data_IF_380435723502
#
_entry.id   IF_380435723502
#
_cell.length_a   1.000
_cell.length_b   1.000
_cell.length_c   1.000
_cell.angle_alpha   90.00
_cell.angle_beta   90.00
_cell.angle_gamma   90.00
#
_symmetry.space_group_name_H-M   'P 1'
#
loop_
_entity.id
_entity.type
_entity.pdbx_description
1 polymer ?
#
# COMPACT_ATOMS: atom_id res chain seq x y z
N UNK A 1 15.34 6.86 -2.02
CA UNK A 1 14.77 5.71 -1.46
C UNK A 1 13.15 5.64 -1.10
N UNK A 2 12.95 4.34 -1.25
CA UNK A 2 11.31 4.25 -1.21
C UNK A 2 11.19 3.76 -0.01
N UNK A 3 10.16 4.33 0.83
CA UNK A 3 9.74 3.58 2.10
C UNK A 3 8.57 3.71 2.21
N UNK A 4 8.34 2.24 2.64
CA UNK A 4 6.83 1.78 2.72
C UNK A 4 5.83 2.00 3.54
N UNK A 5 6.50 2.73 3.97
CA UNK A 5 5.43 3.50 5.27
C UNK A 5 5.12 3.30 6.84
N UNK A 6 4.55 3.64 7.57
CA UNK A 6 4.63 3.51 9.15
C UNK A 6 5.92 3.60 9.78
N UNK A 7 6.88 4.60 9.00
CA UNK A 7 8.10 4.63 9.82
C UNK A 7 8.47 5.16 10.98
N UNK A 8 9.26 3.83 11.72
CA UNK A 8 9.22 4.09 13.41
C UNK A 8 10.35 5.26 13.39
N UNK A 9 10.59 6.08 14.61
CA UNK A 9 11.54 7.34 14.62
C UNK A 9 12.76 6.72 15.09
N UNK A 10 12.48 5.48 15.47
CA UNK A 10 13.72 4.78 15.96
C UNK A 10 14.53 4.01 14.94
N UNK A 11 13.77 4.21 13.43
CA UNK A 11 14.54 3.09 13.08
C UNK A 11 15.87 3.88 12.22
N UNK A 12 17.08 3.65 13.08
CA UNK A 12 18.64 4.66 12.68
C UNK A 12 18.55 3.80 11.21
N UNK A 13 18.44 2.83 10.77
CA UNK A 13 18.90 2.05 9.78
C UNK A 13 18.71 2.78 8.21
N UNK A 14 17.41 3.20 7.99
CA UNK A 14 16.51 3.91 7.18
C UNK A 14 16.87 5.49 7.19
N UNK A 15 16.80 6.34 8.94
CA UNK A 15 17.21 7.65 8.66
C UNK A 15 18.76 7.81 8.54
N UNK A 16 19.43 7.17 9.55
CA UNK A 16 20.84 6.95 9.35
C UNK A 16 21.70 6.69 7.49
N UNK A 17 20.76 6.04 6.92
CA UNK A 17 21.09 6.20 5.40
C UNK A 17 20.47 6.83 4.48
N UNK A 18 19.76 7.73 5.02
CA UNK A 18 19.09 8.60 4.40
C UNK A 18 20.07 10.08 4.59
N UNK A 19 20.18 10.50 5.56
CA UNK A 19 21.35 11.56 6.07
C UNK A 19 22.58 11.04 5.62
N UNK A 20 23.29 10.05 5.25
CA UNK A 20 24.47 9.66 5.12
C UNK A 20 24.55 10.24 3.63
N UNK A 21 23.82 9.52 3.17
CA UNK A 21 23.69 10.10 1.52
C UNK A 21 22.97 11.46 1.18
N UNK A 22 22.47 12.16 2.26
CA UNK A 22 22.59 13.49 1.82
C UNK A 22 23.30 14.42 1.96
N UNK A 23 24.64 14.04 2.67
CA UNK A 23 25.78 14.66 3.14
C UNK A 23 25.97 14.59 4.77
N UNK A 24 25.31 13.77 5.91
CA UNK A 24 25.97 13.84 6.68
C UNK A 24 25.34 14.86 7.40
N UNK A 25 26.39 14.94 8.29
CA UNK A 25 26.61 16.78 9.02
C UNK A 25 26.36 17.63 8.61
N UNK A 26 26.58 17.74 7.41
CA UNK A 26 26.73 18.91 6.35
C UNK A 26 25.78 18.91 5.47
N UNK A 27 24.52 18.11 5.78
CA UNK A 27 23.08 17.81 4.63
C UNK A 27 22.32 18.99 5.35
N UNK A 28 21.80 19.25 3.85
CA UNK A 28 20.54 20.68 4.11
C UNK A 28 19.33 19.87 3.46
N UNK A 29 18.60 19.39 4.71
CA UNK A 29 17.49 18.80 3.88
C UNK A 29 16.75 19.39 3.94
N UNK A 30 15.34 19.21 2.26
CA UNK A 30 14.20 20.25 2.38
C UNK A 30 12.70 18.83 2.50
N UNK A 31 12.23 19.11 3.16
CA UNK A 31 11.16 18.57 4.47
C UNK A 31 9.68 19.27 3.03
N UNK A 32 9.44 18.15 2.34
CA UNK A 32 8.25 18.05 1.57
C UNK A 32 6.68 17.23 2.18
N UNK A 33 5.63 18.22 2.38
CA UNK A 33 4.41 17.70 3.14
C UNK A 33 3.34 17.63 2.91
N UNK A 34 3.23 18.36 1.47
CA UNK A 34 2.09 18.63 0.67
C UNK A 34 0.81 17.31 0.93
N UNK A 35 0.93 16.22 0.82
CA UNK A 35 0.24 14.87 0.66
C UNK A 35 0.15 14.93 2.12
N UNK A 36 0.27 15.56 3.40
CA UNK A 36 -0.33 15.80 4.54
C UNK A 36 -1.83 16.40 4.92
N UNK A 37 -2.36 16.28 5.78
CA UNK A 37 -3.85 17.15 6.29
C UNK A 37 -3.16 18.38 6.87
N UNK A 38 -1.78 18.09 7.93
CA UNK A 38 -1.45 19.17 8.81
C UNK A 38 -0.11 18.80 8.16
N UNK A 39 0.29 19.73 7.38
CA UNK A 39 1.89 19.55 6.40
C UNK A 39 2.94 20.48 7.30
N UNK A 40 2.50 21.30 7.90
CA UNK A 40 3.50 22.16 9.06
C UNK A 40 3.99 20.88 10.56
N UNK A 41 2.83 20.58 10.95
CA UNK A 41 3.12 19.59 12.12
C UNK A 41 3.79 18.46 11.45
N UNK A 42 3.53 17.85 10.33
CA UNK A 42 4.66 16.82 9.78
C UNK A 42 5.76 16.96 9.20
N UNK A 43 6.20 17.93 8.79
CA UNK A 43 6.89 18.37 8.20
C UNK A 43 7.72 18.35 9.86
N UNK A 44 7.64 19.34 10.69
CA UNK A 44 8.35 19.46 11.85
C UNK A 44 8.86 17.70 12.36
N UNK A 45 8.00 16.85 12.69
CA UNK A 45 8.31 15.95 12.81
C UNK A 45 9.38 15.54 12.54
N UNK A 46 9.13 15.17 10.81
CA UNK A 46 10.20 14.57 10.24
C UNK A 46 11.49 15.42 10.52
N UNK A 47 11.94 16.46 10.26
CA UNK A 47 12.85 17.60 10.94
C UNK A 47 13.45 17.30 12.14
N UNK A 48 12.50 17.62 12.91
CA UNK A 48 13.14 16.53 14.20
C UNK A 48 13.85 15.28 14.78
N UNK A 49 13.25 14.16 13.48
CA UNK A 49 13.84 13.03 13.44
C UNK A 49 15.05 12.89 12.57
N UNK A 50 15.27 13.69 11.80
CA UNK A 50 16.41 13.78 11.14
C UNK A 50 17.28 14.48 11.28
N UNK A 51 16.99 15.63 12.26
CA UNK A 51 18.41 16.02 12.89
C UNK A 51 18.82 15.34 14.11
N UNK A 52 17.25 14.82 14.84
CA UNK A 52 18.45 13.48 15.70
C UNK A 52 19.49 12.47 15.16
N UNK A 53 19.60 12.00 13.80
CA UNK A 53 20.04 11.15 13.24
C UNK A 53 21.39 11.79 12.43
N UNK A 54 21.70 13.48 12.51
CA UNK A 54 22.98 13.54 12.24
C UNK A 54 22.92 14.64 10.95
N UNK A 55 21.81 15.34 10.46
CA UNK A 55 21.20 15.95 9.55
C UNK A 55 21.42 17.50 9.84
N UNK A 56 22.89 18.22 9.81
CA UNK A 56 23.00 19.72 9.49
C UNK A 56 21.66 20.44 9.41
N UNK A 57 21.20 20.75 8.21
CA UNK A 57 20.26 21.68 8.37
C UNK A 57 19.12 20.93 7.81
N UNK A 58 17.61 20.79 8.47
CA UNK A 58 16.25 20.13 8.19
C UNK A 58 15.51 21.73 7.67
N UNK A 59 14.89 21.75 6.82
CA UNK A 59 14.18 22.79 6.46
C UNK A 59 12.51 22.19 5.27
N UNK A 60 11.59 22.92 6.19
CA UNK A 60 10.42 22.69 5.97
C UNK A 60 10.21 23.74 4.37
N UNK A 61 9.95 23.42 2.77
CA UNK A 61 9.34 23.70 2.18
C UNK A 61 7.74 24.15 1.86
N UNK A 62 7.60 25.28 2.47
CA UNK A 62 6.11 25.38 2.65
C UNK A 62 4.75 25.58 1.84
N UNK A 63 5.27 26.34 0.30
CA UNK A 63 3.82 26.43 -0.23
C UNK A 63 3.35 24.93 -1.00
N UNK A 64 3.95 24.21 -0.86
CA UNK A 64 3.63 22.86 -1.68
C UNK A 64 2.24 22.45 -1.58
N UNK A 65 1.19 23.03 -0.58
CA UNK A 65 0.12 22.88 0.55
C UNK A 65 -1.35 23.50 -0.55
N UNK A 66 -0.95 24.41 -1.23
CA UNK A 66 -2.14 25.06 -1.87
C UNK A 66 -1.85 24.04 -3.36
N UNK A 67 -3.38 23.10 -3.02
CA UNK A 67 -4.25 22.20 -4.18
C UNK A 67 -4.35 23.09 -5.23
N UNK A 68 -3.76 23.70 -5.62
CA UNK A 68 -3.54 24.56 -6.83
C UNK A 68 -2.49 24.37 -7.98
N UNK A 69 -2.86 24.41 -9.62
CA UNK A 69 -2.33 24.84 -10.49
C UNK A 69 -1.40 26.20 -9.81
N UNK A 70 0.17 25.68 -10.31
CA UNK A 70 0.62 27.15 -10.27
C UNK A 70 1.32 26.81 -7.99
N UNK A 71 1.29 26.44 -7.70
CA UNK A 71 1.23 26.40 -6.30
C UNK A 71 2.60 26.38 -5.70
N UNK A 72 3.61 25.70 -6.90
CA UNK A 72 4.82 25.15 -6.91
C UNK A 72 5.56 26.52 -6.90
N UNK A 73 5.58 27.25 -7.75
CA UNK A 73 6.03 28.01 -8.72
C UNK A 73 6.61 29.15 -7.69
N UNK A 74 6.39 29.71 -6.63
CA UNK A 74 7.07 30.36 -5.59
C UNK A 74 8.17 30.52 -6.17
N UNK A 75 9.42 31.56 -6.47
CA UNK A 75 10.45 31.66 -6.65
C UNK A 75 11.61 31.56 -5.73
N UNK A 76 11.12 31.80 -4.55
CA UNK A 76 11.97 31.59 -3.07
C UNK A 76 11.72 30.22 -2.72
N UNK A 77 10.75 29.67 -2.65
CA UNK A 77 10.70 28.31 -2.40
C UNK A 77 11.67 27.38 -3.23
N UNK A 78 11.03 27.36 -4.70
CA UNK A 78 12.51 27.06 -5.83
C UNK A 78 13.97 27.14 -5.26
N UNK A 79 13.96 28.24 -5.28
CA UNK A 79 15.70 28.74 -4.96
C UNK A 79 15.83 27.93 -3.75
N UNK A 80 14.88 28.08 -2.06
CA UNK A 80 15.20 27.55 -1.20
C UNK A 80 15.50 25.42 -1.38
N UNK A 81 14.71 25.36 -2.36
CA UNK A 81 14.87 23.42 -3.08
C UNK A 81 16.27 23.46 -3.58
N UNK A 82 16.40 24.57 -4.48
CA UNK A 82 17.78 24.41 -5.02
C UNK A 82 18.95 24.53 -4.16
N UNK A 83 18.67 24.71 -3.26
CA UNK A 83 20.21 25.24 -2.45
C UNK A 83 20.01 23.81 -1.35
N UNK A 84 19.06 22.74 -1.67
CA UNK A 84 19.03 21.49 -0.46
C UNK A 84 20.13 20.59 -1.26
N UNK A 85 20.47 19.62 0.13
CA UNK A 85 21.47 18.25 -0.66
C UNK A 85 20.91 17.24 -0.61
N UNK A 86 19.34 16.90 -0.01
CA UNK A 86 18.40 16.18 -0.17
C UNK A 86 17.34 16.13 0.14
N UNK A 87 16.10 15.57 -0.13
CA UNK A 87 14.66 15.96 -0.08
C UNK A 87 14.02 14.79 0.58
N UNK A 88 12.93 14.93 1.92
CA UNK A 88 12.09 13.79 2.13
C UNK A 88 10.93 14.10 2.01
N UNK A 89 9.75 13.25 1.68
CA UNK A 89 8.12 13.30 1.35
C UNK A 89 7.62 12.63 2.06
N UNK A 90 7.06 13.35 3.19
CA UNK A 90 6.13 13.33 3.99
C UNK A 90 4.72 12.34 2.92
N UNK A 91 4.10 11.56 4.78
CA UNK A 91 3.23 10.58 4.20
C UNK A 91 1.61 11.37 3.78
N UNK A 92 0.88 10.50 3.42
CA UNK A 92 -1.06 11.64 3.79
C UNK A 92 -1.20 10.93 2.18
N UNK A 93 -1.73 11.68 1.26
CA UNK A 93 -2.62 11.54 0.24
C UNK A 93 -1.43 12.30 -1.18
N UNK A 94 -1.22 11.09 -1.84
CA UNK A 94 -0.01 11.57 -2.97
C UNK A 94 -0.69 12.39 -4.12
N UNK A 95 -2.39 12.28 -4.05
CA UNK A 95 -1.99 13.17 -5.32
C UNK A 95 -2.24 14.44 -4.95
N UNK A 96 -2.23 15.09 -3.75
CA UNK A 96 -1.99 16.40 -3.62
C UNK A 96 -0.91 16.73 -3.79
N UNK A 97 0.36 16.08 -4.05
CA UNK A 97 1.28 16.24 -4.33
C UNK A 97 1.55 16.89 -6.26
N UNK A 98 0.68 16.10 -7.10
CA UNK A 98 0.45 16.14 -8.29
C UNK A 98 -0.31 17.39 -8.12
N UNK A 99 -1.53 17.66 -7.62
CA UNK A 99 -2.37 19.00 -7.67
C UNK A 99 -1.24 20.52 -7.07
N UNK A 100 -0.31 19.85 -6.34
CA UNK A 100 0.90 21.29 -5.95
C UNK A 100 2.23 21.34 -6.37
N UNK A 101 2.70 20.45 -7.34
CA UNK A 101 3.99 20.40 -7.80
C UNK A 101 3.66 20.29 -9.25
N UNK A 102 2.38 19.95 -9.83
CA UNK A 102 2.76 19.42 -11.17
C UNK A 102 1.77 20.27 -11.52
N UNK A 103 2.30 21.07 -13.02
CA UNK A 103 1.29 22.21 -13.67
C UNK A 103 0.12 20.90 -14.70
N UNK A 104 -1.34 21.98 -14.46
CA UNK A 104 -2.00 21.15 -15.25
C UNK A 104 -1.63 20.67 -17.14
N UNK A 105 -0.72 21.12 -17.63
CA UNK A 105 -0.46 20.92 -18.90
C UNK A 105 0.46 19.87 -18.30
N UNK A 106 0.85 18.90 -17.26
CA UNK A 106 2.08 18.01 -16.55
C UNK A 106 3.46 18.24 -16.65
N UNK A 107 3.65 19.87 -16.68
CA UNK A 107 4.91 20.29 -16.74
C UNK A 107 5.42 20.82 -15.00
N UNK A 108 6.24 20.01 -15.07
CA UNK A 108 7.29 20.46 -13.17
C UNK A 108 6.82 22.15 -13.00
N UNK A 109 6.28 22.22 -11.92
CA UNK A 109 6.29 23.39 -11.02
C UNK A 109 7.50 24.18 -10.69
N UNK A 110 8.25 25.26 -10.35
CA UNK A 110 9.33 25.64 -9.83
C UNK A 110 10.29 24.77 -9.08
N UNK A 111 9.37 24.70 -7.63
CA UNK A 111 9.81 23.58 -6.83
C UNK A 111 10.01 22.27 -7.33
N UNK A 112 9.22 21.16 -8.04
CA UNK A 112 9.64 20.41 -8.49
C UNK A 112 10.57 20.00 -9.67
N UNK A 113 10.96 21.43 -10.42
CA UNK A 113 11.86 21.21 -11.33
C UNK A 113 12.73 21.01 -10.72
N UNK A 114 13.19 22.52 -9.53
CA UNK A 114 14.61 22.30 -8.69
C UNK A 114 14.85 21.00 -8.11
N UNK A 115 13.98 20.38 -7.43
CA UNK A 115 14.25 18.98 -6.50
C UNK A 115 14.34 17.95 -7.40
N UNK A 116 14.48 17.88 -9.32
CA UNK A 116 14.40 17.45 -9.84
C UNK A 116 15.97 17.37 -10.46
N UNK A 117 16.07 18.78 -10.25
CA UNK A 117 17.71 19.41 -10.99
C UNK A 117 18.67 18.76 -9.71
N UNK A 118 18.16 18.82 -8.60
CA UNK A 118 18.98 18.23 -7.86
C UNK A 118 19.36 16.72 -7.82
N UNK A 119 18.52 16.36 -7.92
CA UNK A 119 18.51 14.93 -7.47
C UNK A 119 19.25 14.60 -8.94
N UNK A 120 19.27 15.04 -10.31
CA UNK A 120 19.80 14.85 -11.28
C UNK A 120 21.48 15.35 -10.77
N UNK A 121 21.98 15.98 -9.98
CA UNK A 121 23.14 16.29 -9.61
C UNK A 121 23.62 15.54 -8.22
N UNK A 122 22.63 14.54 -7.93
CA UNK A 122 23.21 13.18 -6.98
C UNK A 122 22.69 13.31 -5.45
N UNK A 123 21.80 14.76 -5.46
CA UNK A 123 20.91 14.87 -4.18
C UNK A 123 19.77 13.53 -4.19
N UNK A 124 19.67 12.60 -2.86
CA UNK A 124 19.05 11.55 -2.81
C UNK A 124 17.35 12.45 -2.74
N UNK A 125 16.99 11.85 -2.88
CA UNK A 125 15.08 11.33 -2.95
C UNK A 125 14.68 11.00 -2.36
N UNK A 126 14.01 10.77 -1.10
CA UNK A 126 13.33 9.75 -0.16
C UNK A 126 11.51 10.11 0.54
N UNK A 127 10.94 9.12 0.38
CA UNK A 127 9.55 9.78 0.83
C UNK A 127 8.83 8.21 1.42
N UNK A 128 8.12 8.35 2.22
CA UNK A 128 7.34 7.41 2.99
C UNK A 128 5.97 7.49 2.53
N UNK A 129 5.27 6.70 2.50
CA UNK A 129 4.04 5.97 2.09
C UNK A 129 3.52 6.82 0.88
N UNK A 130 2.60 7.80 0.70
CA UNK A 130 2.06 8.72 -0.14
C UNK A 130 3.65 9.45 -0.66
N UNK A 131 4.18 9.43 0.45
CA UNK A 131 5.46 10.39 -0.16
C UNK A 131 6.62 9.27 -0.73
N UNK A 132 6.54 8.45 -1.06
CA UNK A 132 7.14 7.11 -1.62
C UNK A 132 6.28 7.16 -2.71
N UNK A 133 5.08 6.57 -2.62
CA UNK A 133 4.07 6.54 -3.85
C UNK A 133 4.59 7.76 -5.08
N UNK A 134 4.37 8.77 -4.56
CA UNK A 134 4.49 10.00 -5.42
C UNK A 134 5.96 10.14 -6.14
N UNK A 135 6.83 9.03 -5.45
CA UNK A 135 8.55 8.66 -6.49
C UNK A 135 8.04 8.03 -7.74
N UNK A 136 7.18 7.29 -7.93
CA UNK A 136 6.23 6.44 -8.89
C UNK A 136 6.66 7.16 -10.29
N UNK A 137 7.15 6.28 -11.35
CA UNK A 137 6.86 6.76 -12.59
C UNK A 137 5.22 6.72 -13.21
N UNK A 138 5.31 6.15 -14.60
CA UNK A 138 3.53 6.19 -14.99
C UNK A 138 2.92 4.86 -14.02
N UNK A 139 1.55 5.07 -14.18
CA UNK A 139 0.50 4.27 -13.43
C UNK A 139 0.43 4.24 -11.91
N UNK A 140 0.57 5.22 -11.78
CA UNK A 140 0.74 5.83 -9.81
C UNK A 140 -0.18 5.53 -9.70
N UNK A 141 -0.46 4.60 -7.98
CA UNK A 141 -1.50 4.01 -7.38
C UNK A 141 -2.08 5.18 -6.40
N UNK A 142 -4.05 5.03 -6.67
CA UNK A 142 -4.43 6.43 -5.92
C UNK A 142 -4.86 6.24 -5.19
N UNK A 143 -5.76 4.98 -4.95
CA UNK A 143 -6.32 4.38 -3.62
C UNK A 143 -6.92 2.38 -3.99
N UNK A 144 -7.55 2.12 -2.99
CA UNK A 144 -8.26 0.97 -3.19
C UNK A 144 -7.39 -0.25 -2.74
N UNK A 145 -8.33 -1.64 -2.97
CA UNK A 145 -8.23 -2.35 -1.85
C UNK A 145 -7.98 -3.60 -2.29
N UNK A 146 -7.24 -4.86 -2.67
CA UNK A 146 -7.29 -5.86 -3.17
C UNK A 146 -8.27 -6.61 -4.17
N UNK A 147 -9.27 -7.26 -3.09
CA UNK A 147 -10.55 -7.84 -3.34
C UNK A 147 -11.58 -7.10 -4.50
N UNK A 148 -11.54 -5.75 -4.40
CA UNK A 148 -12.57 -5.11 -5.45
C UNK A 148 -11.74 -4.81 -6.70
N UNK A 149 -10.12 -4.54 -6.01
CA UNK A 149 -9.48 -4.58 -7.62
C UNK A 149 -8.85 -5.91 -8.58
N UNK A 150 -8.89 -6.85 -7.90
CA UNK A 150 -8.67 -8.17 -8.43
C UNK A 150 -10.23 -8.36 -9.25
N UNK A 151 -11.18 -8.13 -8.44
CA UNK A 151 -12.84 -8.21 -8.90
C UNK A 151 -13.20 -7.25 -10.43
N UNK A 152 -12.52 -5.96 -10.23
CA UNK A 152 -13.33 -5.31 -11.13
C UNK A 152 -12.41 -4.62 -12.33
N UNK A 153 -10.66 -4.68 -11.86
CA UNK A 153 -10.00 -3.91 -12.71
C UNK A 153 -9.47 -2.63 -11.79
N UNK A 154 -8.13 -2.50 -12.22
CA UNK A 154 -7.56 -1.41 -12.34
C UNK A 154 -8.43 0.05 -12.89
N UNK A 155 -8.94 0.97 -12.88
CA UNK A 155 -10.04 2.04 -13.08
C UNK A 155 -8.65 3.56 -13.21
N UNK A 156 -8.71 4.27 -14.17
CA UNK A 156 -7.76 5.45 -14.13
C UNK A 156 -8.38 6.13 -13.58
N UNK A 157 -7.93 7.02 -12.32
CA UNK A 157 -8.58 8.31 -11.25
C UNK A 157 -7.86 8.11 -9.96
N UNK A 158 -8.71 9.35 -9.68
CA UNK A 158 -8.71 9.65 -7.85
C UNK A 158 -10.62 9.52 -7.57
N UNK A 159 -10.07 8.35 -6.38
CA UNK A 159 -11.56 8.16 -6.15
C UNK A 159 -11.35 8.25 -4.20
N UNK A 160 -12.87 9.03 -4.01
CA UNK A 160 -13.26 8.74 -2.27
C UNK A 160 -13.49 7.54 -1.62
N UNK A 161 -13.32 6.29 -2.16
CA UNK A 161 -13.17 5.31 -1.78
C UNK A 161 -12.28 3.94 -2.00
N UNK A 162 -12.20 3.16 -1.23
CA UNK A 162 -11.05 1.92 -1.42
C UNK A 162 -12.03 0.59 -1.97
N UNK A 163 -13.10 1.12 -2.54
CA UNK A 163 -13.89 -0.15 -3.21
C UNK A 163 -13.19 0.07 -4.93
N UNK A 164 -12.26 1.15 -5.20
CA UNK A 164 -12.13 0.89 -6.43
C UNK A 164 -10.37 1.34 -6.65
N UNK A 165 -9.56 -0.03 -7.46
CA UNK A 165 -8.32 -0.04 -7.50
C UNK A 165 -7.79 1.62 -8.62
N UNK A 166 -7.58 2.55 -8.23
CA UNK A 166 -7.54 3.82 -8.67
C UNK A 166 -6.04 3.90 -8.97
N UNK A 167 -6.04 4.40 -10.14
CA UNK A 167 -4.55 4.85 -10.30
C UNK A 167 -4.44 6.15 -11.24
N UNK A 168 -3.36 6.77 -11.08
CA UNK A 168 -2.95 8.21 -12.25
C UNK A 168 -2.52 7.73 -13.30
N UNK A 169 -2.84 7.41 -14.44
CA UNK A 169 -2.01 7.03 -15.78
C UNK A 169 -0.35 8.01 -16.02
N UNK A 170 -0.66 9.15 -15.52
CA UNK A 170 0.34 9.74 -15.85
C UNK A 170 1.36 9.51 -15.04
N UNK A 171 1.12 9.14 -13.67
CA UNK A 171 2.50 8.42 -12.82
C UNK A 171 2.48 9.83 -11.48
N UNK A 172 3.32 9.55 -10.92
CA UNK A 172 4.14 10.54 -9.52
C UNK A 172 5.10 11.39 -10.35
N UNK A 173 6.13 11.72 -9.92
CA UNK A 173 7.64 12.49 -10.21
C UNK A 173 8.36 11.78 -11.11
N UNK A 174 8.38 10.61 -11.19
CA UNK A 174 9.14 9.41 -12.11
C UNK A 174 10.55 9.78 -11.69
N UNK A 175 10.84 9.85 -10.19
CA UNK A 175 12.07 9.71 -9.63
C UNK A 175 12.62 8.13 -10.05
N UNK A 176 11.41 6.98 -10.29
CA UNK A 176 11.46 5.91 -9.91
C UNK A 176 10.89 5.05 -11.28
N UNK A 177 11.38 4.89 -12.27
CA UNK A 177 10.52 4.48 -13.51
C UNK A 177 10.56 3.01 -13.60
N UNK A 178 11.39 1.99 -13.08
CA UNK A 178 12.11 0.66 -13.30
C UNK A 178 10.99 -0.53 -12.94
N UNK A 179 9.77 -0.28 -12.43
CA UNK A 179 8.68 -0.93 -11.83
C UNK A 179 7.51 -0.08 -11.47
N UNK A 180 6.45 -0.85 -11.22
CA UNK A 180 5.09 -0.38 -10.44
C UNK A 180 5.63 -0.01 -8.97
N UNK A 181 5.36 0.93 -8.16
CA UNK A 181 5.55 0.42 -6.67
C UNK A 181 4.35 0.64 -5.69
N UNK A 182 4.26 -0.30 -5.07
CA UNK A 182 3.43 0.09 -3.57
C UNK A 182 3.96 0.23 -2.62
N UNK A 183 3.08 0.83 -1.14
CA UNK A 183 3.20 1.04 0.31
C UNK A 183 2.63 -0.19 0.80
N UNK A 184 2.89 0.27 2.57
CA UNK A 184 2.51 -0.65 3.42
C UNK A 184 1.82 -1.95 2.98
N UNK A 185 2.47 -2.58 2.06
CA UNK A 185 2.37 -3.12 1.14
C UNK A 185 1.88 -5.05 1.63
N UNK A 186 2.66 -5.80 2.61
CA UNK A 186 2.53 -6.46 3.51
C UNK A 186 1.02 -6.63 4.50
N UNK A 187 1.43 -5.45 5.05
CA UNK A 187 0.56 -4.88 6.00
C UNK A 187 -1.07 -5.23 5.86
N UNK A 188 -1.20 -4.60 4.55
CA UNK A 188 -2.58 -4.04 4.08
C UNK A 188 -2.42 -5.24 2.82
N UNK A 189 -2.15 -6.15 3.00
CA UNK A 189 -2.14 -7.34 1.74
C UNK A 189 -2.05 -6.75 0.65
N UNK A 190 -1.38 -6.07 -0.13
CA UNK A 190 -1.90 -5.33 -1.54
C UNK A 190 -1.23 -6.17 -2.31
N UNK A 191 -0.78 -7.14 -2.07
CA UNK A 191 -0.10 -7.83 -3.11
C UNK A 191 -0.82 -8.26 -4.49
N UNK A 192 -2.14 -8.86 -4.26
CA UNK A 192 -3.45 -8.84 -5.45
C UNK A 192 -3.62 -7.59 -6.00
N UNK A 193 -3.92 -6.54 -5.22
CA UNK A 193 -4.24 -5.27 -6.30
C UNK A 193 -2.80 -4.92 -7.08
N UNK A 194 -1.69 -4.74 -7.02
CA UNK A 194 -0.55 -4.57 -7.58
C UNK A 194 -0.18 -5.43 -8.86
N UNK A 195 -0.59 -6.91 -8.57
CA UNK A 195 -0.64 -7.65 -9.44
C UNK A 195 -1.48 -7.70 -10.62
N UNK A 196 -2.91 -7.16 -10.18
CA UNK A 196 -4.05 -6.38 -11.15
C UNK A 196 -3.65 -5.32 -11.78
N UNK A 197 -3.30 -4.37 -10.86
CA UNK A 197 -2.78 -3.06 -11.88
C UNK A 197 -1.69 -3.21 -12.78
N UNK A 198 -0.26 -4.06 -12.63
CA UNK A 198 0.61 -4.33 -13.52
C UNK A 198 0.16 -5.13 -14.72
N UNK A 199 -0.53 -6.26 -14.22
CA UNK A 199 -1.25 -6.66 -15.67
C UNK A 199 -2.15 -6.04 -16.68
N UNK A 200 -2.91 -4.86 -16.08
CA UNK A 200 -4.41 -4.15 -16.70
C UNK A 200 -2.93 -2.87 -17.51
N UNK A 201 -2.49 -2.37 -16.90
CA UNK A 201 -1.03 -1.26 -17.04
C UNK A 201 -0.24 -2.00 -17.91
N UNK A 202 0.16 -3.18 -18.08
CA UNK A 202 1.50 -4.13 -18.69
C UNK A 202 2.75 -3.75 -17.87
N UNK A 203 2.72 -3.57 -17.20
CA UNK A 203 4.10 -3.67 -16.07
C UNK A 203 4.39 -4.93 -16.25
N UNK A 204 5.72 -5.28 -16.21
CA UNK A 204 6.33 -6.84 -15.57
C UNK A 204 6.94 -6.96 -14.38
N UNK A 205 7.03 -5.41 -13.77
CA UNK A 205 7.77 -5.26 -12.37
C UNK A 205 6.87 -4.50 -11.57
N UNK A 206 6.76 -5.46 -10.09
CA UNK A 206 6.12 -4.36 -9.16
C UNK A 206 7.27 -4.81 -8.14
N UNK A 207 7.43 -3.43 -6.97
CA UNK A 207 8.04 -3.56 -5.76
C UNK A 207 6.76 -2.95 -4.89
N UNK A 208 6.64 -4.20 -3.95
CA UNK A 208 6.10 -4.02 -2.69
C UNK A 208 6.88 -3.78 -1.66
N UNK A 209 6.85 -2.70 -1.30
CA UNK A 209 7.88 -2.28 0.28
C UNK A 209 6.47 -2.40 1.15
N UNK A 210 7.04 -3.36 2.65
CA UNK A 210 6.62 -3.02 3.63
C UNK A 210 6.56 -1.90 4.55
N UNK A 211 5.97 -1.94 5.85
CA UNK A 211 6.12 -0.92 6.60
C UNK A 211 7.53 -0.89 7.61
N UNK A 212 8.07 0.43 7.67
CA UNK A 212 9.12 0.39 8.33
C UNK A 212 10.19 -0.51 7.65
N UNK A 213 10.55 -0.34 6.37
CA UNK A 213 11.25 -0.59 5.48
C UNK A 213 11.77 0.19 4.05
N UNK A 214 12.54 0.46 3.85
CA UNK A 214 12.99 1.42 2.41
C UNK A 214 13.74 0.18 1.38
N UNK A 215 13.53 0.49 0.21
CA UNK A 215 14.27 0.07 -0.99
C UNK A 215 15.18 1.31 -1.51
N UNK A 216 16.39 1.40 -1.45
CA UNK A 216 17.60 2.20 -1.59
C UNK A 216 17.63 2.27 -2.65
N UNK A 217 17.86 3.08 -3.58
CA UNK A 217 17.58 2.63 -5.28
C UNK A 217 19.34 3.86 -5.74
N UNK A 218 19.93 3.32 -6.13
CA UNK A 218 21.32 3.69 -6.93
C UNK A 218 21.58 4.11 -7.88
N UNK A 219 21.82 4.90 -9.05
CA UNK A 219 22.05 4.82 -10.36
C UNK A 219 20.36 4.64 -10.89
N UNK A 220 19.35 5.38 -10.18
CA UNK A 220 18.12 5.10 -10.42
C UNK A 220 17.88 5.73 -11.95
N UNK A 221 16.95 4.81 -13.11
CA UNK A 221 17.25 5.65 -14.77
C UNK A 221 18.32 5.13 -15.02
N UNK A 222 19.23 4.59 -14.61
CA UNK A 222 20.88 4.19 -15.48
C UNK A 222 21.07 3.03 -16.02
N UNK A 223 21.90 2.51 -16.45
CA UNK A 223 22.16 1.35 -16.83
C UNK A 223 23.66 0.24 -15.40
N UNK A 224 23.50 0.92 -14.81
CA UNK A 224 23.83 0.64 -13.50
C UNK A 224 22.89 0.86 -12.29
N UNK A 225 21.75 0.86 -12.54
CA UNK A 225 20.46 0.95 -11.43
C UNK A 225 20.82 -0.19 -10.45
N UNK A 226 20.74 0.01 -9.27
CA UNK A 226 20.64 -1.43 -7.98
C UNK A 226 19.80 -1.05 -7.23
N UNK A 227 19.14 -2.15 -6.76
CA UNK A 227 18.49 -1.90 -5.61
C UNK A 227 19.15 -2.79 -4.04
N UNK A 228 18.78 -2.31 -3.13
CA UNK A 228 18.92 -2.42 -1.79
C UNK A 228 17.78 -2.54 -0.63
N UNK A 229 17.56 -3.49 0.22
CA UNK A 229 16.52 -3.36 1.13
C UNK A 229 17.52 -2.99 2.20
N UNK A 230 16.45 -2.09 3.06
CA UNK A 230 17.17 -1.49 4.47
C UNK A 230 15.75 -1.56 5.58
N UNK A 231 16.09 -2.06 6.42
CA UNK A 231 14.83 -1.85 7.30
C UNK A 231 13.90 -3.44 8.04
N UNK A 232 12.87 -3.72 8.50
CA UNK A 232 12.63 -4.40 9.30
C UNK A 232 11.78 -5.37 8.92
N UNK A 233 10.72 -5.09 7.40
CA UNK A 233 9.59 -6.21 7.58
C UNK A 233 10.14 -6.86 5.88
N UNK A 234 10.62 -5.94 4.88
CA UNK A 234 10.99 -6.48 3.75
C UNK A 234 10.24 -5.95 2.28
N UNK A 235 10.57 -6.25 1.62
CA UNK A 235 10.26 -5.91 -0.34
C UNK A 235 10.07 -7.17 -1.01
N UNK A 236 8.56 -6.93 -1.32
CA UNK A 236 8.36 -7.99 -2.02
C UNK A 236 8.80 -7.97 -4.03
N UNK A 237 9.38 -8.36 -4.58
CA UNK A 237 9.23 -7.82 -5.98
C UNK A 237 8.29 -9.26 -6.67
N UNK A 238 7.58 -8.56 -7.53
CA UNK A 238 6.97 -9.52 -8.46
C UNK A 238 7.15 -8.97 -9.75
N UNK A 239 7.83 -10.58 -10.42
CA UNK A 239 8.12 -10.53 -11.80
C UNK A 239 6.95 -11.43 -13.13
N UNK A 240 6.27 -10.69 -13.43
CA UNK A 240 5.28 -10.87 -14.36
C UNK A 240 5.48 -11.61 -16.13
N UNK A 241 6.52 -10.78 -16.34
CA UNK A 241 7.42 -11.45 -17.42
C UNK A 241 6.60 -12.63 -18.38
N UNK A 242 6.79 -13.69 -17.11
CA UNK A 242 5.64 -14.96 -17.58
C UNK A 242 4.50 -15.29 -17.33
N UNK A 243 4.24 -14.16 -16.59
CA UNK A 243 2.57 -14.08 -16.38
C UNK A 243 1.46 -14.43 -17.58
N UNK A 244 0.88 -14.87 -17.52
CA UNK A 244 -0.68 -14.96 -18.26
C UNK A 244 -2.04 -14.68 -17.19
N UNK A 245 -2.54 -13.76 -18.24
CA UNK A 245 -4.21 -13.42 -17.65
C UNK A 245 -4.57 -14.45 -18.30
N UNK A 246 -6.27 -14.63 -17.87
CA UNK A 246 -7.12 -15.41 -18.34
C UNK A 246 -8.15 -15.45 -17.53
N UNK A 247 -9.26 -16.27 -17.36
CA UNK A 247 -10.67 -16.98 -16.63
C UNK A 247 -10.46 -18.07 -16.26
N UNK A 248 -10.74 -17.92 -15.03
CA UNK A 248 -10.80 -18.87 -14.08
C UNK A 248 -12.43 -19.17 -13.73
N UNK A 249 -13.14 -20.34 -13.79
CA UNK A 249 -14.52 -19.73 -13.98
C UNK A 249 -15.35 -19.28 -14.05
N UNK A 250 -14.73 -18.46 -15.24
CA UNK A 250 -16.07 -16.80 -15.59
C UNK A 250 -15.26 -15.63 -14.74
N UNK A 251 -14.12 -15.77 -13.75
CA UNK A 251 -13.43 -14.63 -13.27
C UNK A 251 -12.11 -14.42 -13.38
N UNK A 252 -11.79 -12.98 -13.26
CA UNK A 252 -10.14 -12.95 -14.01
C UNK A 252 -9.62 -13.72 -13.08
N UNK A 253 -8.24 -14.46 -14.15
CA UNK A 253 -7.17 -15.04 -12.72
C UNK A 253 -5.82 -14.66 -13.81
N UNK A 254 -5.07 -14.82 -12.71
CA UNK A 254 -3.58 -14.58 -13.48
C UNK A 254 -2.32 -15.80 -12.68
N UNK A 255 -1.66 -16.37 -13.87
CA UNK A 255 -0.88 -17.81 -13.32
C UNK A 255 0.60 -16.89 -13.96
N UNK A 256 1.71 -17.56 -12.86
CA UNK A 256 3.49 -17.57 -13.44
C UNK A 256 3.90 -16.61 -13.16
N UNK A 257 3.34 -15.45 -12.11
CA UNK A 257 3.99 -14.38 -11.59
C UNK A 257 4.85 -15.24 -10.36
N UNK A 258 6.12 -14.87 -10.08
CA UNK A 258 7.24 -15.03 -9.90
C UNK A 258 7.62 -14.06 -8.54
N UNK A 259 7.46 -14.61 -7.02
CA UNK A 259 7.91 -13.59 -6.11
C UNK A 259 8.73 -14.08 -5.58
N UNK A 260 9.66 -12.74 -5.32
CA UNK A 260 10.79 -13.09 -4.59
C UNK A 260 10.91 -12.10 -3.39
N UNK A 261 11.05 -12.68 -2.28
CA UNK A 261 11.02 -11.78 -0.70
C UNK A 261 12.64 -10.89 -0.26
N UNK A 262 12.48 -9.70 -0.40
CA UNK A 262 13.90 -9.90 0.12
C UNK A 262 13.87 -8.68 1.25
N UNK A 263 14.56 -9.19 2.33
CA UNK A 263 14.94 -8.76 3.46
C UNK A 263 16.12 -8.05 3.32
N UNK A 264 16.28 -7.07 5.25
CA UNK A 264 17.58 -6.32 5.38
C UNK A 264 19.02 -7.07 4.12
N UNK A 265 19.33 -5.78 4.01
CA UNK A 265 20.86 -6.00 2.99
C UNK A 265 20.99 -6.63 1.94
N UNK A 266 19.44 -7.16 1.36
CA UNK A 266 19.35 -8.23 0.00
C UNK A 266 19.31 -7.07 -0.99
N UNK A 267 19.28 -7.61 -2.28
CA UNK A 267 19.69 -6.79 -3.39
C UNK A 267 18.99 -6.88 -4.59
N UNK A 268 18.47 -6.29 -5.24
CA UNK A 268 17.76 -6.28 -6.55
C UNK A 268 19.00 -5.97 -7.99
N UNK A 269 18.93 -6.30 -8.70
CA UNK A 269 19.65 -6.02 -9.81
C UNK A 269 18.23 -6.17 -11.19
N UNK A 270 17.88 -4.81 -11.46
CA UNK A 270 16.84 -4.70 -12.20
C UNK A 270 17.06 -5.13 -13.87
N UNK A 271 18.14 -4.73 -13.87
CA UNK A 271 18.85 -4.96 -15.77
C UNK A 271 18.78 -6.68 -15.98
N UNK A 272 18.96 -7.25 -14.53
CA UNK A 272 19.49 -9.24 -14.85
C UNK A 272 18.25 -9.92 -14.47
N UNK A 273 17.14 -8.85 -13.56
CA UNK A 273 16.07 -9.89 -12.66
C UNK A 273 16.99 -10.75 -11.14
N UNK A 274 17.64 -10.08 -11.30
CA UNK A 274 18.44 -10.79 -10.12
C UNK A 274 18.24 -10.70 -8.46
N UNK A 275 17.99 -11.53 -7.53
CA UNK A 275 18.32 -11.11 -6.39
C UNK A 275 19.93 -11.79 -5.50
N UNK A 276 20.05 -10.93 -5.05
CA UNK A 276 21.61 -11.20 -4.61
C UNK A 276 21.15 -10.81 -2.65
N UNK A 277 21.44 -12.21 -2.09
CA UNK A 277 21.49 -11.85 -0.75
C UNK A 277 22.20 -11.05 0.03
N UNK A 278 22.02 -10.24 1.24
CA UNK A 278 22.73 -9.89 1.99
C UNK A 278 23.97 -10.57 3.09
N UNK A 279 24.85 -10.39 3.15
CA UNK A 279 25.51 -10.67 4.77
C UNK A 279 24.73 -11.15 5.66
N UNK A 280 24.58 -12.44 6.01
CA UNK A 280 23.98 -12.81 7.02
C UNK A 280 22.42 -13.66 6.44
N UNK A 281 22.28 -13.04 5.13
CA UNK A 281 20.88 -13.55 4.83
C UNK A 281 20.70 -14.87 4.56
N UNK A 282 20.15 -15.93 4.43
CA UNK A 282 19.81 -17.14 4.06
C UNK A 282 18.54 -17.10 3.53
N UNK A 283 18.93 -17.83 2.08
CA UNK A 283 17.72 -18.45 1.50
C UNK A 283 16.47 -18.88 1.99
N UNK A 284 14.96 -18.28 1.98
CA UNK A 284 14.32 -19.35 2.70
C UNK A 284 14.39 -20.60 1.94
N UNK A 285 14.01 -21.76 2.44
CA UNK A 285 13.98 -22.85 1.96
C UNK A 285 12.39 -23.67 1.73
N UNK A 286 11.50 -23.14 1.04
CA UNK A 286 10.12 -23.52 1.31
C UNK A 286 10.42 -24.89 1.72
N UNK A 287 9.71 -25.53 3.32
CA UNK A 287 8.99 -26.46 3.58
C UNK A 287 8.06 -27.41 2.23
N UNK A 288 8.54 -28.04 1.62
CA UNK A 288 7.27 -28.91 1.09
C UNK A 288 6.76 -29.26 2.20
N UNK A 289 5.24 -28.70 1.80
CA UNK A 289 4.32 -29.06 2.35
C UNK A 289 3.25 -28.50 1.34
N UNK A 290 3.06 -29.64 0.60
CA UNK A 290 1.28 -29.09 -0.19
C UNK A 290 0.00 -28.96 0.65
N UNK A 291 -0.42 -26.87 0.43
CA UNK A 291 -1.10 -26.44 1.14
C UNK A 291 -2.13 -27.70 1.22
N UNK A 292 -2.39 -28.54 1.61
CA UNK A 292 -4.06 -29.75 1.53
C UNK A 292 -5.43 -28.49 1.14
N UNK A 293 -5.78 -29.24 0.02
CA UNK A 293 -7.16 -28.57 -0.09
C UNK A 293 -7.84 -28.66 0.76
N UNK A 294 -7.75 -27.62 1.35
CA UNK A 294 -8.57 -27.53 2.59
C UNK A 294 -9.55 -26.18 2.01
N UNK A 295 -10.89 -27.44 1.80
CA UNK A 295 -12.25 -26.36 1.62
C UNK A 295 -12.74 -25.28 2.35
N UNK A 296 -12.84 -24.33 2.42
CA UNK A 296 -13.37 -23.29 3.26
C UNK A 296 -14.77 -23.19 3.23
N UNK A 297 -14.81 -25.05 4.13
CA UNK A 297 -15.98 -25.20 4.49
C UNK A 297 -16.64 -24.77 6.35
N UNK A 298 -17.53 -23.71 6.38
CA UNK A 298 -17.81 -23.31 7.78
C UNK A 298 -17.16 -22.88 8.97
N UNK A 299 -17.34 -21.44 8.92
CA UNK A 299 -17.43 -20.61 10.20
C UNK A 299 -18.81 -19.87 10.09
N UNK A 300 -19.93 -19.73 9.59
CA UNK A 300 -21.16 -19.03 9.81
C UNK A 300 -22.08 -20.01 11.37
N UNK A 301 -21.58 -19.96 12.59
CA UNK A 301 -22.78 -19.99 13.38
C UNK A 301 -22.39 -18.85 14.31
N UNK A 302 -23.14 -17.86 13.83
CA UNK A 302 -23.61 -16.59 14.44
C UNK A 302 -24.75 -16.96 14.88
N UNK A 303 -25.03 -16.75 15.83
CA UNK A 303 -26.26 -17.47 16.73
C UNK A 303 -27.43 -16.15 16.01
N UNK A 304 -28.48 -16.13 15.31
CA UNK A 304 -29.71 -15.74 15.16
C UNK A 304 -30.60 -15.49 16.69
N UNK A 305 -30.39 -14.25 17.51
CA UNK A 305 -31.26 -14.05 18.15
C UNK A 305 -32.72 -13.57 17.74
N UNK A 306 -33.38 -14.09 17.71
CA UNK A 306 -34.61 -14.09 17.68
C UNK A 306 -35.34 -12.22 18.58
N UNK A 307 -35.93 -11.34 17.11
CA UNK A 307 -36.66 -10.52 18.11
C UNK A 307 -38.06 -10.67 18.08
N UNK A 308 -38.87 -10.95 19.49
CA UNK A 308 -40.17 -11.03 19.99
C UNK A 308 -40.74 -9.39 18.91
N UNK A 309 -42.10 -9.52 18.79
CA UNK A 309 -42.70 -8.43 18.43
C UNK A 309 -43.71 -7.65 19.43
N UNK A 310 -43.77 -7.01 19.65
CA UNK A 310 -45.02 -6.32 20.17
C UNK A 310 -45.21 -4.70 20.08
N UNK A 311 -46.03 -4.36 19.47
CA UNK A 311 -46.27 -2.72 19.48
C UNK A 311 -47.02 -2.03 20.23
N UNK A 312 -47.05 -0.97 20.38
CA UNK A 312 -48.04 0.19 20.09
C UNK A 312 -47.81 1.57 19.48
N UNK A 313 -48.48 2.25 18.33
CA UNK A 313 -48.05 3.56 17.96
C UNK A 313 -48.91 4.57 19.44
N UNK A 314 -49.33 5.70 18.84
CA UNK A 314 -48.37 7.13 18.13
C UNK A 314 -48.36 8.07 19.18
N UNK A 315 -47.85 8.94 18.64
CA UNK A 315 -47.14 10.79 18.89
C UNK A 315 -48.24 11.74 19.85
N UNK A 316 -46.98 12.55 20.63
CA UNK A 316 -47.62 14.22 21.55
C UNK A 316 -46.67 14.18 22.27
N UNK A 317 -46.51 15.66 22.37
CA UNK A 317 -44.84 16.86 22.05
C UNK A 317 -44.43 16.93 22.66
N UNK A 318 -43.18 17.81 23.30
CA UNK A 318 -41.63 17.65 24.06
C UNK A 318 -41.80 18.69 24.84
N UNK A 319 -41.08 18.50 25.89
CA UNK A 319 -40.46 19.47 26.96
C UNK A 319 -39.67 18.67 27.94
N UNK A 320 -38.41 20.15 28.43
CA UNK A 320 -37.40 20.76 27.73
C UNK A 320 -35.92 19.87 28.59
N UNK A 321 -34.49 20.59 28.59
CA UNK A 321 -33.36 20.00 28.95
C UNK A 321 -33.27 20.02 30.63
N UNK A 322 -32.26 19.13 30.94
CA UNK A 322 -31.36 19.10 32.27
C UNK A 322 -30.30 19.41 32.23
N UNK A 323 -29.27 20.19 32.37
CA UNK A 323 -27.87 21.00 31.93
C UNK A 323 -26.98 19.56 33.02
N UNK A 324 -25.23 19.51 32.18
CA UNK A 324 -24.63 18.95 32.30
C UNK A 324 -23.20 18.41 33.83
N UNK A 325 -23.34 17.45 34.31
CA UNK A 325 -21.96 18.07 35.44
C UNK A 325 -20.81 16.98 34.81
N UNK A 326 -19.89 17.62 34.87
CA UNK A 326 -18.29 17.51 34.54
C UNK A 326 -17.63 17.05 35.62
N UNK A 327 -16.49 16.43 35.80
CA UNK A 327 -15.93 15.37 35.86
C UNK A 327 -15.37 14.37 37.16
N UNK A 328 -15.09 13.67 37.52
CA UNK A 328 -13.53 13.38 38.08
C UNK A 328 -12.97 11.64 37.88
N UNK A 329 -11.28 12.10 38.35
CA UNK A 329 -10.76 10.72 37.68
C UNK A 329 -10.63 9.75 38.24
N UNK A 330 -10.21 8.76 37.43
CA UNK A 330 -9.38 7.62 38.35
C UNK A 330 -8.14 7.34 37.31
N UNK A 331 -6.81 6.79 38.58
CA UNK A 331 -5.83 6.97 37.81
C UNK A 331 -5.68 4.99 37.65
N UNK A 332 -4.28 4.55 37.14
CA UNK A 332 -3.99 3.79 37.08
C UNK A 332 -4.05 2.02 37.26
N UNK A 333 -3.35 1.49 36.14
CA UNK A 333 -3.70 0.04 36.39
C UNK A 333 -2.28 -0.34 35.44
N UNK A 334 -1.33 -0.63 35.36
CA UNK A 334 -0.04 -1.74 34.55
C UNK A 334 -0.45 -2.86 34.82
N UNK A 335 -0.50 -3.78 33.63
CA UNK A 335 -0.11 -5.37 33.74
C UNK A 335 0.75 -5.78 32.48
N UNK A 336 1.60 -6.62 33.11
CA UNK A 336 2.86 -7.05 32.11
C UNK A 336 1.84 -7.90 31.26
N UNK A 337 2.75 -8.46 30.15
CA UNK A 337 3.28 -9.83 29.47
C UNK A 337 2.24 -10.89 28.79
N UNK A 338 2.32 -10.86 27.36
CA UNK A 338 2.20 -12.33 26.69
C UNK A 338 3.02 -12.08 25.23
N UNK A 339 3.63 -13.03 25.34
CA UNK A 339 4.56 -12.95 24.01
C UNK A 339 3.73 -13.25 22.62
N UNK A 340 4.04 -12.37 21.30
CA UNK A 340 3.44 -12.79 20.20
C UNK A 340 4.42 -14.30 19.87
N UNK A 341 3.63 -15.06 19.44
CA UNK A 341 4.66 -16.22 18.30
C UNK A 341 3.94 -15.64 17.25
N UNK A 342 5.50 -15.41 16.41
CA UNK A 342 4.90 -14.91 14.91
C UNK A 342 4.98 -16.09 14.36
N UNK A 343 3.83 -16.38 13.22
CA UNK A 343 3.72 -17.51 12.07
C UNK A 343 3.28 -16.66 11.10
N UNK A 344 4.11 -16.12 10.51
CA UNK A 344 4.31 -15.45 8.76
C UNK A 344 4.33 -16.41 7.67
N UNK A 345 2.99 -17.24 7.58
CA UNK A 345 3.93 -18.24 5.73
C UNK A 345 2.76 -17.70 4.72
N UNK A 346 4.11 -17.25 4.22
CA UNK A 346 4.44 -17.07 2.62
C UNK A 346 3.75 -18.37 1.50
N UNK A 347 2.85 -17.72 0.63
CA UNK A 347 1.70 -18.32 0.18
C UNK A 347 2.32 -18.06 -1.96
N UNK A 348 2.75 -19.03 -2.02
CA UNK A 348 2.39 -19.38 -3.73
C UNK A 348 1.01 -20.45 -4.33
N UNK A 349 0.57 -20.04 -4.87
CA UNK A 349 -0.67 -21.06 -5.63
C UNK A 349 -1.59 -19.66 -6.49
N UNK A 350 -2.16 -20.19 -7.29
CA UNK A 350 -3.96 -19.53 -7.98
C UNK A 350 -4.38 -19.17 -7.21
N UNK A 351 -5.38 -18.08 -7.58
CA UNK A 351 -6.82 -18.09 -6.69
C UNK A 351 -8.00 -18.04 -7.78
N UNK A 352 -8.58 -19.30 -7.27
CA UNK A 352 -9.86 -19.50 -8.02
C UNK A 352 -10.69 -19.97 -6.69
N UNK A 353 -11.54 -18.69 -6.62
CA UNK A 353 -13.12 -18.36 -5.74
C UNK A 353 -14.77 -19.26 -5.95
N UNK A 354 -14.96 -19.96 -5.48
CA UNK A 354 -16.26 -20.73 -5.99
C UNK A 354 -17.12 -20.35 -5.31
N UNK A 355 -18.64 -19.55 -5.71
CA UNK A 355 -19.31 -19.55 -5.13
C UNK A 355 -20.27 -20.56 -5.17
N UNK A 356 -21.04 -20.84 -3.09
CA UNK A 356 -21.80 -21.63 -2.92
C UNK A 356 -23.41 -21.07 -4.16
N UNK A 357 -23.79 -22.63 -4.40
CA UNK A 357 -24.81 -22.83 -5.41
C UNK A 357 -25.99 -22.69 -4.27
N UNK A 358 -27.16 -22.09 -4.54
CA UNK A 358 -28.47 -22.34 -4.13
C UNK A 358 -29.12 -23.59 -4.48
N UNK A 359 -29.45 -23.99 -3.64
CA UNK A 359 -29.74 -25.23 -3.28
C UNK A 359 -31.41 -25.17 -2.97
N UNK A 360 -32.42 -25.72 -3.79
CA UNK A 360 -33.36 -25.60 -3.91
C UNK A 360 -34.26 -26.47 -2.86
N UNK A 361 -35.44 -25.57 -2.58
CA UNK A 361 -36.25 -26.41 -1.67
C UNK A 361 -36.84 -27.77 -1.90
N UNK A 362 -36.49 -28.96 -1.03
CA UNK A 362 -36.94 -30.22 -1.07
C UNK A 362 -37.41 -30.16 0.26
N UNK A 363 -38.74 -30.75 0.24
CA UNK A 363 -39.93 -30.74 1.45
C UNK A 363 -40.58 -31.88 1.04
N UNK A 364 -40.50 -33.17 1.77
CA UNK A 364 -41.08 -34.23 1.91
C UNK A 364 -42.57 -34.14 2.05
N UNK A 365 -43.03 -35.14 1.08
CA UNK A 365 -44.34 -36.29 1.91
C UNK A 365 -45.72 -35.31 1.65
N UNK A 366 -46.60 -35.97 1.15
CA UNK A 366 -48.02 -36.56 1.93
C UNK A 366 -48.93 -37.75 0.90
N UNK A 367 -49.68 -38.66 1.73
CA UNK A 367 -49.43 -40.00 1.00
C UNK A 367 -50.76 -40.48 0.11
N UNK A 368 -50.38 -41.52 -0.74
CA UNK A 368 -51.32 -41.81 -2.13
C UNK A 368 -51.32 -43.29 -1.12
N UNK A 369 -52.87 -43.75 -1.13
CA UNK A 369 -53.34 -45.07 -1.21
C UNK A 369 -53.58 -46.03 -2.01
N UNK A 370 -53.70 -47.46 -1.00
CA UNK A 370 -53.91 -48.63 -2.05
C UNK A 370 -55.01 -48.63 -2.95
N UNK A 371 -54.96 -49.57 -4.27
CA UNK A 371 -55.73 -50.41 -4.98
C UNK A 371 -54.89 -51.12 -4.99
N UNK A 372 -55.78 -52.10 -5.55
CA UNK A 372 -55.28 -53.86 -5.39
C UNK A 372 -56.01 -53.48 -7.88
N UNK A 373 -55.61 -54.77 -8.08
CA UNK A 373 -55.37 -56.11 -9.41
C UNK A 373 -54.34 -55.79 -10.23
N UNK A 374 -53.93 -56.87 -10.96
CA UNK A 374 -54.29 -58.08 -11.49
C UNK A 374 -53.67 -58.84 -12.60
N UNK A 375 -52.94 -59.56 -12.72
CA UNK A 375 -52.41 -59.80 -13.85
C UNK A 375 -53.12 -60.95 -15.10
N UNK A 376 -52.94 -60.45 -15.90
CA UNK A 376 -52.54 -61.24 -17.53
C UNK A 376 -51.85 -60.71 -18.76
N UNK A 377 -51.12 -60.69 -19.56
CA UNK A 377 -51.22 -62.33 -19.85
C UNK A 377 -49.96 -62.46 -20.80
N UNK A 378 -49.53 -64.11 -21.39
CA UNK A 378 -48.38 -63.90 -22.32
C UNK A 378 -48.77 -64.15 -23.88
N UNK A 379 -48.10 -63.29 -24.82
CA UNK A 379 -48.04 -64.33 -25.96
C UNK A 379 -46.63 -64.06 -26.64
#
# INVERSE_FOLDING_TARGET
MLVGGALDDGNAAVYGEFVRQAGGAQARIGVLSASSAVPHSSANAVAKVLKAYGAGEVTWIPPVTAKRDGSGDDPSNAALAASMTGFFLTGGDQFRYVQSMVHADGTDGAVLRAVRQRFLAGAPVAGTSAGMQILAGRDMVTGGTSYPGVRDGAQPGVFDTDDVLGYWPAGGFGFFTSGLVDTHFDARGRNSRSIRLAADTGHDRVYGVGEDTALVVTGAGTAGESLRVVGTTGVSVLDLRSARVGLAGGHWSIDGVRWSYLTDGDSYDPARWRVAKGAGSSPAVPRSRPAGRRAWTRSARTRCGTPRSTWPRPDCPPRPPRRPRRPAPVRRGAHQGSGVRRVHRGWCGSLVLHRAGRVGPGRLSRPARRASHGPYGRS
#
